data_IF_991194491392
#
_entry.id   IF_991194491392
#
_cell.length_a   1.000
_cell.length_b   1.000
_cell.length_c   1.000
_cell.angle_alpha   90.00
_cell.angle_beta   90.00
_cell.angle_gamma   90.00
#
_symmetry.space_group_name_H-M   'P 1'
#
loop_
_entity.id
_entity.type
_entity.pdbx_description
1 polymer ?
#
# COMPACT_ATOMS: atom_id res chain seq x y z
N UNK A 1 83.48 -11.50 24.42
CA UNK A 1 82.32 -10.81 25.39
C UNK A 1 80.92 -10.56 24.56
N UNK A 2 79.83 -11.28 25.02
CA UNK A 2 78.58 -12.36 24.38
C UNK A 2 77.49 -11.01 24.97
N UNK A 3 76.88 -10.00 23.58
CA UNK A 3 75.72 -9.66 23.48
C UNK A 3 74.64 -10.52 22.61
N UNK A 4 73.64 -10.94 23.60
CA UNK A 4 72.43 -11.04 22.80
C UNK A 4 71.79 -10.43 22.12
N UNK A 5 71.56 -10.34 20.86
CA UNK A 5 70.15 -10.16 20.47
C UNK A 5 68.77 -10.54 20.42
N UNK A 6 68.13 -9.80 21.18
CA UNK A 6 66.58 -10.74 21.04
C UNK A 6 65.96 -9.58 20.51
N UNK A 7 65.10 -10.13 19.35
CA UNK A 7 63.94 -9.83 18.44
C UNK A 7 62.72 -9.90 19.29
N UNK A 8 61.30 -9.42 18.98
CA UNK A 8 60.36 -9.31 19.68
C UNK A 8 59.64 -9.35 18.22
N UNK A 9 59.14 -10.79 18.11
CA UNK A 9 58.00 -10.40 17.03
C UNK A 9 56.64 -10.26 17.76
N UNK A 10 56.06 -8.65 16.92
CA UNK A 10 55.25 -8.10 17.16
C UNK A 10 54.36 -8.77 16.01
N UNK A 11 52.93 -9.24 16.71
CA UNK A 11 52.19 -10.07 16.24
C UNK A 11 51.10 -8.94 15.78
N UNK A 12 50.80 -8.69 15.00
CA UNK A 12 49.22 -7.41 14.58
C UNK A 12 48.41 -8.80 14.46
N UNK A 13 47.67 -8.62 15.65
CA UNK A 13 46.02 -9.03 15.36
C UNK A 13 44.75 -8.19 14.70
N UNK A 14 44.70 -8.26 13.10
CA UNK A 14 43.82 -8.21 12.56
C UNK A 14 42.50 -8.72 13.18
N UNK A 15 41.79 -7.85 14.02
CA UNK A 15 40.10 -7.92 14.00
C UNK A 15 39.56 -7.38 13.06
N UNK A 16 39.08 -8.43 12.53
CA UNK A 16 38.29 -8.57 10.72
C UNK A 16 36.68 -8.20 11.74
N UNK A 17 36.22 -6.44 11.80
CA UNK A 17 35.14 -6.03 11.75
C UNK A 17 33.90 -6.63 11.07
N UNK A 18 33.51 -7.86 11.49
CA UNK A 18 32.23 -8.66 10.95
C UNK A 18 30.92 -7.48 10.97
N UNK A 19 31.18 -6.28 10.60
CA UNK A 19 29.69 -5.48 10.35
C UNK A 19 28.87 -6.71 9.55
N UNK A 20 27.86 -7.21 10.90
CA UNK A 20 26.17 -7.51 10.66
C UNK A 20 25.57 -6.87 10.15
N UNK A 21 24.92 -6.79 8.35
CA UNK A 21 24.22 -5.76 8.23
C UNK A 21 22.41 -5.86 9.53
N UNK A 22 22.56 -4.06 9.76
CA UNK A 22 21.83 -3.93 10.77
C UNK A 22 20.10 -4.52 10.24
N UNK A 23 19.61 -5.65 10.85
CA UNK A 23 18.65 -6.45 10.31
C UNK A 23 17.78 -5.25 10.92
N UNK A 24 16.46 -4.42 10.32
CA UNK A 24 15.29 -3.80 10.85
C UNK A 24 14.99 -4.84 11.52
N UNK A 25 14.58 -3.90 12.95
CA UNK A 25 14.20 -4.79 14.33
C UNK A 25 12.93 -4.24 14.02
N UNK A 26 11.98 -5.22 13.87
CA UNK A 26 10.41 -5.31 13.76
C UNK A 26 9.84 -4.35 15.10
N UNK A 27 8.97 -3.84 15.10
CA UNK A 27 8.26 -2.85 16.03
C UNK A 27 8.37 -3.84 16.94
N UNK A 28 8.58 -4.15 18.46
CA UNK A 28 7.63 -5.08 19.59
C UNK A 28 6.45 -5.23 19.49
N UNK A 29 5.32 -4.60 18.58
CA UNK A 29 4.32 -4.93 18.66
C UNK A 29 3.94 -4.14 17.34
N UNK A 30 3.85 -5.60 16.45
CA UNK A 30 2.85 -4.99 14.81
C UNK A 30 1.61 -4.69 15.11
N UNK A 31 1.28 -3.23 14.10
CA UNK A 31 -0.37 -2.93 14.34
C UNK A 31 -1.20 -4.24 13.39
N UNK A 32 -0.51 -4.53 12.42
CA UNK A 32 -1.37 -6.11 11.80
C UNK A 32 -1.16 -6.98 12.60
N UNK A 33 -1.86 -8.21 12.76
CA UNK A 33 -1.77 -9.35 13.17
C UNK A 33 -2.01 -10.32 11.88
N UNK A 34 -0.81 -10.54 10.69
CA UNK A 34 -0.41 -11.49 10.00
C UNK A 34 -1.73 -12.83 9.22
N UNK A 35 -2.11 -13.30 10.91
CA UNK A 35 -2.21 -14.38 11.02
C UNK A 35 -4.26 -14.50 11.53
N UNK A 36 -4.45 -13.34 11.47
CA UNK A 36 -5.79 -13.15 11.80
C UNK A 36 -7.02 -11.98 10.88
N UNK A 37 -5.96 -10.77 11.09
CA UNK A 37 -6.26 -9.38 10.31
C UNK A 37 -6.85 -9.58 8.71
N UNK A 38 -7.84 -8.91 8.24
CA UNK A 38 -7.78 -8.48 6.79
C UNK A 38 -7.67 -7.35 6.51
N UNK A 39 -6.52 -7.21 5.48
CA UNK A 39 -5.85 -5.76 4.86
C UNK A 39 -6.77 -5.66 3.46
N UNK A 40 -7.68 -4.52 3.50
CA UNK A 40 -8.16 -3.93 2.52
C UNK A 40 -7.67 -2.93 1.67
N UNK A 41 -7.24 -2.65 0.69
CA UNK A 41 -6.71 -1.18 -0.44
C UNK A 41 -7.57 -0.94 -1.01
N UNK A 42 -8.10 0.51 -1.07
CA UNK A 42 -9.64 1.17 -1.34
C UNK A 42 -9.18 1.79 -2.97
N UNK A 43 -8.77 1.40 -3.29
CA UNK A 43 -8.32 2.10 -5.11
C UNK A 43 -9.21 3.33 -5.07
N UNK A 44 -9.44 4.30 -5.55
CA UNK A 44 -10.02 5.53 -6.55
C UNK A 44 -10.32 5.14 -7.69
N UNK A 45 -8.76 5.04 -8.64
CA UNK A 45 -8.72 5.19 -9.75
C UNK A 45 -9.31 6.11 -10.39
N UNK A 46 -9.38 7.55 -10.42
CA UNK A 46 -10.05 8.36 -10.88
C UNK A 46 -9.43 9.86 -10.00
N UNK A 47 -8.99 10.70 -10.42
CA UNK A 47 -9.08 11.11 -11.82
C UNK A 47 -8.01 10.98 -12.37
N UNK A 48 -6.29 10.62 -11.43
CA UNK A 48 -5.49 10.25 -11.47
C UNK A 48 -5.06 8.93 -11.94
N UNK A 49 -3.41 8.41 -12.33
CA UNK A 49 -3.13 7.30 -12.84
C UNK A 49 -2.25 6.60 -11.53
N UNK A 50 -1.96 7.03 -10.80
CA UNK A 50 -0.96 6.96 -9.49
C UNK A 50 -1.26 5.27 -8.72
N UNK A 51 -2.93 5.25 -8.53
CA UNK A 51 -3.33 4.38 -8.24
C UNK A 51 -2.96 2.95 -9.02
N UNK A 52 -2.87 3.03 -10.37
CA UNK A 52 -2.58 2.09 -11.42
C UNK A 52 -1.01 1.23 -11.16
N UNK A 53 0.37 2.52 -10.73
CA UNK A 53 1.03 2.02 -10.42
C UNK A 53 1.03 1.19 -8.69
N UNK A 54 0.41 1.70 -7.91
CA UNK A 54 -0.20 1.88 -6.74
C UNK A 54 -0.50 0.05 -6.46
N UNK A 55 -1.55 -0.62 -7.79
CA UNK A 55 -2.31 -1.59 -7.89
C UNK A 55 -1.08 -3.11 -7.66
N UNK A 56 -0.03 -2.35 -8.34
CA UNK A 56 1.60 -3.24 -9.08
C UNK A 56 1.87 -3.37 -7.55
N UNK A 57 2.09 -1.83 -7.23
CA UNK A 57 2.91 -2.09 -6.07
C UNK A 57 2.61 -3.49 -5.18
N UNK A 58 1.15 -3.11 -4.54
CA UNK A 58 0.11 -3.31 -3.59
C UNK A 58 0.55 -5.20 -3.81
N UNK A 59 0.09 -5.06 -4.99
CA UNK A 59 0.23 -7.00 -5.73
C UNK A 59 1.74 -7.46 -5.32
N UNK A 60 3.59 -6.48 -5.51
CA UNK A 60 4.22 -7.33 -4.97
C UNK A 60 4.53 -6.91 -3.39
N UNK A 61 4.05 -6.36 -2.79
CA UNK A 61 4.45 -6.41 -1.51
C UNK A 61 3.44 -7.81 -1.35
N UNK A 62 2.32 -7.71 -1.30
CA UNK A 62 1.92 -9.45 -1.17
C UNK A 62 2.26 -10.50 -1.97
N UNK A 63 3.23 -10.73 -2.62
CA UNK A 63 3.99 -11.72 -3.17
C UNK A 63 5.19 -11.80 -2.41
N UNK A 64 5.76 -11.05 -1.55
CA UNK A 64 7.05 -10.89 -1.09
C UNK A 64 6.72 -11.48 0.52
N UNK A 65 7.90 -12.38 1.21
CA UNK A 65 7.63 -13.03 2.43
C UNK A 65 8.25 -11.27 3.25
N UNK A 66 7.69 -11.22 4.28
CA UNK A 66 6.57 -12.23 5.23
C UNK A 66 4.96 -11.76 4.94
N UNK A 67 4.96 -11.07 3.83
CA UNK A 67 3.53 -10.94 3.77
C UNK A 67 2.80 -11.55 2.25
N UNK A 68 3.25 -12.77 1.97
CA UNK A 68 2.91 -13.51 1.03
C UNK A 68 1.21 -14.11 1.58
N UNK A 69 1.16 -14.09 3.39
CA UNK A 69 0.00 -15.34 3.73
C UNK A 69 -0.93 -13.95 4.33
N UNK A 70 -1.03 -12.96 3.97
CA UNK A 70 -1.70 -12.06 4.70
C UNK A 70 -3.11 -12.08 3.47
N UNK A 71 -4.32 -12.48 4.93
CA UNK A 71 -5.49 -12.12 3.56
C UNK A 71 -5.83 -10.16 3.66
N UNK A 72 -5.76 -10.58 2.47
CA UNK A 72 -5.96 -9.34 1.60
C UNK A 72 -6.84 -9.63 0.62
N UNK A 73 -7.64 -8.13 -0.03
CA UNK A 73 -8.66 -7.82 -0.73
C UNK A 73 -8.11 -6.61 -1.59
N UNK A 74 -8.67 -5.98 -2.75
CA UNK A 74 -8.30 -4.84 -3.20
C UNK A 74 -10.05 -4.50 -3.67
N UNK A 75 -10.26 -3.18 -3.70
CA UNK A 75 -11.54 -2.53 -4.23
C UNK A 75 -10.75 -1.32 -5.45
N UNK A 76 -11.65 -1.72 -6.38
CA UNK A 76 -11.87 -0.78 -7.24
C UNK A 76 -12.32 -0.08 -7.58
N UNK A 77 -12.64 1.68 -7.75
CA UNK A 77 -13.18 2.88 -7.73
C UNK A 77 -14.47 2.87 -6.98
N UNK A 78 -13.50 3.09 -5.53
CA UNK A 78 -13.12 3.67 -3.92
C UNK A 78 -13.45 5.39 -4.08
N UNK A 79 -14.04 5.81 -5.03
CA UNK A 79 -14.15 7.25 -5.27
C UNK A 79 -15.29 7.77 -4.54
N UNK A 80 -14.85 9.48 -4.19
CA UNK A 80 -15.87 10.08 -3.90
C UNK A 80 -16.49 11.19 -4.87
N UNK A 81 -16.60 12.57 -4.27
CA UNK A 81 -16.94 13.85 -5.17
C UNK A 81 -16.07 14.12 -6.05
N UNK A 82 -14.94 13.58 -6.39
CA UNK A 82 -13.55 14.19 -7.27
C UNK A 82 -14.27 14.15 -8.57
N UNK A 83 -14.19 15.61 -9.58
CA UNK A 83 -14.65 15.40 -11.26
C UNK A 83 -13.28 14.69 -11.80
N UNK A 84 -13.99 14.12 -12.89
CA UNK A 84 -12.84 13.65 -13.91
C UNK A 84 -13.09 11.77 -14.30
N UNK A 85 -12.23 11.63 -15.07
CA UNK A 85 -13.06 9.89 -15.20
C UNK A 85 -12.25 9.39 -14.62
N UNK A 86 -13.00 7.95 -14.50
CA UNK A 86 -12.51 6.64 -14.21
C UNK A 86 -11.32 5.96 -15.20
N UNK A 87 -10.41 5.17 -14.64
CA UNK A 87 -8.86 4.69 -15.03
C UNK A 87 -9.28 3.52 -15.53
N UNK A 88 -9.65 2.82 -16.25
CA UNK A 88 -10.11 1.43 -16.53
C UNK A 88 -8.97 0.49 -16.30
N UNK A 89 -8.89 -0.26 -15.04
CA UNK A 89 -7.87 -1.02 -14.75
C UNK A 89 -8.12 -2.65 -13.99
N UNK A 90 -8.95 -3.12 -15.22
CA UNK A 90 -9.54 -4.33 -14.67
C UNK A 90 -9.14 -5.72 -14.92
N UNK A 91 -7.73 -5.27 -16.05
CA UNK A 91 -7.16 -6.76 -16.66
C UNK A 91 -5.65 -6.61 -15.41
N UNK A 92 -5.43 -5.42 -15.17
CA UNK A 92 -4.52 -5.27 -14.18
C UNK A 92 -5.07 -5.88 -12.79
N UNK A 93 -5.64 -5.65 -11.90
CA UNK A 93 -6.45 -6.00 -11.00
C UNK A 93 -6.60 -7.47 -11.04
N UNK A 94 -7.26 -7.88 -12.00
CA UNK A 94 -6.98 -9.40 -12.21
C UNK A 94 -6.18 -10.19 -12.41
N UNK A 95 -4.89 -9.41 -12.86
CA UNK A 95 -3.56 -10.07 -12.50
C UNK A 95 -2.70 -9.92 -11.33
N UNK A 96 -3.30 -9.06 -10.97
CA UNK A 96 -2.64 -8.74 -9.79
C UNK A 96 -3.04 -9.88 -8.28
N UNK A 97 -4.43 -9.64 -8.34
CA UNK A 97 -4.88 -10.36 -7.04
C UNK A 97 -6.16 -11.62 -7.59
N UNK A 98 -6.34 -11.80 -8.93
CA UNK A 98 -7.10 -13.11 -9.49
C UNK A 98 -8.66 -12.79 -8.67
N UNK A 99 -9.04 -14.10 -7.58
CA UNK A 99 -10.83 -13.37 -6.86
C UNK A 99 -10.42 -12.59 -6.11
N UNK A 100 -9.41 -11.77 -5.71
CA UNK A 100 -9.24 -11.13 -4.21
C UNK A 100 -9.37 -9.96 -4.78
N UNK A 101 -10.06 -9.60 -5.36
CA UNK A 101 -10.31 -7.72 -5.72
C UNK A 101 -12.31 -7.48 -6.20
N UNK A 102 -12.83 -6.38 -5.86
CA UNK A 102 -14.04 -5.97 -6.39
C UNK A 102 -14.07 -5.18 -7.43
N UNK A 103 -15.17 -4.77 -8.39
CA UNK A 103 -15.07 -3.42 -8.93
C UNK A 103 -16.74 -3.01 -8.65
N UNK A 104 -15.85 -1.60 -7.45
CA UNK A 104 -17.31 -0.94 -7.02
C UNK A 104 -17.62 -0.25 -8.37
N UNK A 105 -16.57 0.16 -8.94
CA UNK A 105 -16.51 1.45 -10.37
C UNK A 105 -18.19 0.70 -11.40
N UNK A 106 -17.88 -0.46 -11.31
CA UNK A 106 -18.99 -1.35 -12.43
C UNK A 106 -20.15 -1.75 -11.63
N UNK A 107 -19.85 -1.98 -10.49
CA UNK A 107 -21.12 -3.12 -9.77
C UNK A 107 -20.70 -2.84 -8.44
N UNK A 108 -21.37 -1.49 -7.84
CA UNK A 108 -20.85 -1.08 -6.50
C UNK A 108 -21.58 -1.63 -5.32
N UNK A 109 -22.89 -2.08 -5.68
CA UNK A 109 -23.73 -3.08 -4.78
C UNK A 109 -23.17 -4.58 -4.55
N UNK A 110 -22.81 -4.57 -5.83
CA UNK A 110 -22.14 -6.36 -5.69
C UNK A 110 -20.55 -6.16 -5.02
N UNK A 111 -20.05 -5.26 -5.16
CA UNK A 111 -18.78 -4.81 -4.43
C UNK A 111 -18.89 -4.71 -3.06
N UNK A 112 -20.09 -4.30 -2.81
CA UNK A 112 -20.45 -3.91 -1.47
C UNK A 112 -20.47 -5.25 -0.77
N UNK A 113 -21.44 -5.95 -1.23
CA UNK A 113 -21.72 -7.35 -0.66
C UNK A 113 -20.37 -8.40 0.05
N UNK A 114 -19.82 -8.40 -1.19
CA UNK A 114 -18.60 -8.88 -1.71
C UNK A 114 -17.78 -9.24 0.18
N UNK A 115 -17.14 -7.39 -0.01
CA UNK A 115 -16.32 -6.73 0.85
C UNK A 115 -17.17 -7.02 2.14
N UNK A 116 -18.71 -6.86 2.09
CA UNK A 116 -19.25 -6.62 3.86
C UNK A 116 -18.88 -8.30 4.32
N UNK A 117 -18.79 -9.41 3.69
CA UNK A 117 -18.80 -10.95 3.70
C UNK A 117 -17.16 -11.24 4.50
N UNK A 118 -16.69 -10.45 3.91
CA UNK A 118 -15.08 -10.54 4.01
C UNK A 118 -15.42 -9.87 5.25
N UNK A 119 -15.06 -8.79 5.64
CA UNK A 119 -15.34 -7.97 6.63
C UNK A 119 -16.03 -8.38 8.01
N UNK A 120 -17.25 -8.91 7.85
CA UNK A 120 -18.16 -9.83 8.74
C UNK A 120 -17.76 -11.17 9.37
N UNK A 121 -16.97 -11.82 8.48
CA UNK A 121 -15.95 -13.31 8.74
C UNK A 121 -15.42 -12.91 9.50
N UNK A 122 -14.06 -11.77 9.31
CA UNK A 122 -12.47 -11.64 9.86
C UNK A 122 -13.03 -10.95 11.76
N UNK A 123 -14.30 -10.22 11.41
CA UNK A 123 -14.83 -9.23 12.87
C UNK A 123 -15.49 -10.80 13.39
N UNK A 124 -16.32 -11.66 13.29
CA UNK A 124 -16.47 -12.52 13.84
C UNK A 124 -15.72 -13.69 14.37
N UNK A 125 -14.37 -13.97 13.30
CA UNK A 125 -13.61 -14.79 13.53
C UNK A 125 -12.58 -13.82 15.06
N UNK A 126 -12.51 -12.76 15.14
CA UNK A 126 -11.55 -12.38 16.22
C UNK A 126 -11.05 -11.46 15.66
N UNK A 127 -10.20 -11.10 14.33
CA UNK A 127 -9.08 -10.82 13.44
C UNK A 127 -10.19 -9.14 13.20
N UNK A 128 -8.87 -8.01 13.49
CA UNK A 128 -9.47 -6.82 13.36
C UNK A 128 -9.05 -6.41 11.25
N UNK A 129 -9.90 -5.52 11.25
CA UNK A 129 -9.94 -4.92 9.55
C UNK A 129 -9.06 -3.72 9.45
N UNK A 130 -8.12 -3.89 8.78
CA UNK A 130 -7.36 -2.59 8.36
C UNK A 130 -7.72 -2.12 6.43
N UNK A 131 -7.95 -0.77 6.78
CA UNK A 131 -8.24 -0.32 4.97
C UNK A 131 -7.31 0.61 4.50
N UNK A 132 -6.59 0.61 3.66
CA UNK A 132 -5.52 1.62 2.88
C UNK A 132 -6.27 2.34 2.20
N UNK A 133 -6.67 3.20 2.99
CA UNK A 133 -8.04 4.28 2.48
C UNK A 133 -7.07 5.23 1.06
N UNK A 134 -6.78 4.55 -0.24
CA UNK A 134 -5.76 4.96 -1.33
C UNK A 134 -6.33 5.75 -2.03
N UNK A 135 -7.98 6.02 -2.09
CA UNK A 135 -9.35 6.74 -2.50
C UNK A 135 -9.54 7.50 -1.40
N UNK A 136 -11.12 7.01 -1.41
CA UNK A 136 -11.64 8.73 -0.79
C UNK A 136 -12.87 7.24 0.34
N UNK A 137 -13.38 8.18 1.12
CA UNK A 137 -14.41 7.26 2.64
C UNK A 137 -15.48 6.81 1.85
N UNK A 138 -16.13 6.80 0.51
CA UNK A 138 -17.34 7.12 0.37
C UNK A 138 -17.77 5.58 -0.15
N UNK A 139 -16.79 4.67 -0.49
CA UNK A 139 -17.07 3.14 0.19
C UNK A 139 -16.94 2.84 1.12
N UNK A 140 -15.99 3.06 2.06
CA UNK A 140 -15.73 2.61 3.49
C UNK A 140 -16.79 3.07 4.32
N UNK A 141 -17.41 4.03 4.08
CA UNK A 141 -18.96 4.65 4.76
C UNK A 141 -20.15 3.66 4.25
N UNK A 142 -20.15 3.45 3.27
CA UNK A 142 -21.44 2.15 2.66
C UNK A 142 -20.84 0.85 3.86
N UNK A 143 -19.65 0.38 3.14
CA UNK A 143 -19.18 -1.01 3.42
C UNK A 143 -19.69 -1.08 5.35
N UNK A 144 -19.48 0.17 6.23
CA UNK A 144 -19.10 0.24 8.11
C UNK A 144 -20.54 0.26 7.94
N UNK A 145 -21.79 1.33 7.34
CA UNK A 145 -23.13 0.96 7.28
C UNK A 145 -24.16 -0.52 7.29
N UNK A 146 -23.51 -0.97 6.50
CA UNK A 146 -23.66 -2.20 5.86
C UNK A 146 -23.84 -3.30 6.81
N UNK A 147 -22.47 -3.33 7.37
CA UNK A 147 -21.88 -3.95 8.46
C UNK A 147 -22.79 -4.16 9.58
N UNK A 148 -23.31 -2.58 10.48
CA UNK A 148 -23.77 -2.04 11.43
C UNK A 148 -25.23 -2.67 11.09
N UNK A 149 -25.96 -2.72 9.71
CA UNK A 149 -26.88 -2.62 9.56
C UNK A 149 -27.46 -4.02 9.69
N UNK A 150 -26.37 -5.10 9.25
CA UNK A 150 -27.03 -6.42 8.83
C UNK A 150 -26.01 -7.33 10.25
N UNK A 151 -25.28 -6.77 10.73
CA UNK A 151 -24.46 -7.36 12.55
C UNK A 151 -24.30 -6.37 12.91
N UNK A 152 -25.00 -5.67 14.04
CA UNK A 152 -25.33 -4.54 14.67
C UNK A 152 -24.53 -4.81 16.13
N UNK A 153 -24.25 -6.12 16.11
CA UNK A 153 -23.22 -6.59 17.24
C UNK A 153 -21.58 -6.52 16.88
N UNK A 154 -21.44 -6.63 15.34
CA UNK A 154 -20.10 -6.10 15.46
C UNK A 154 -19.21 -4.69 15.62
N UNK A 155 -17.97 -5.11 16.21
CA UNK A 155 -17.59 -3.31 16.94
C UNK A 155 -17.08 -2.85 15.92
N UNK A 156 -17.32 -2.26 15.14
CA UNK A 156 -16.87 -1.28 13.76
C UNK A 156 -15.53 -0.47 14.48
N UNK A 157 -16.21 0.43 15.83
CA UNK A 157 -15.63 1.65 15.97
C UNK A 157 -14.28 1.07 16.55
N UNK A 158 -13.64 0.41 16.95
CA UNK A 158 -12.61 -0.27 17.68
C UNK A 158 -11.48 -1.31 17.15
N UNK A 159 -12.63 -2.18 15.79
CA UNK A 159 -11.99 -3.11 15.13
C UNK A 159 -12.18 -2.75 13.37
N UNK A 160 -12.14 -1.93 13.05
CA UNK A 160 -12.01 -1.43 11.55
C UNK A 160 -11.11 -0.10 11.87
N UNK A 161 -10.18 -0.24 11.40
CA UNK A 161 -8.98 0.73 11.23
C UNK A 161 -8.80 0.94 9.81
N UNK A 162 -9.18 2.48 9.64
CA UNK A 162 -8.82 3.17 8.37
C UNK A 162 -7.69 4.02 8.44
N UNK A 163 -6.60 4.16 7.48
CA UNK A 163 -5.75 4.59 7.06
C UNK A 163 -5.57 5.64 6.19
N UNK A 164 -5.67 6.59 6.23
CA UNK A 164 -5.78 8.07 4.89
C UNK A 164 -4.61 8.82 5.30
N UNK A 165 -3.92 9.23 3.95
CA UNK A 165 -3.24 10.20 3.77
C UNK A 165 -4.04 11.29 3.25
N UNK A 166 -2.83 12.20 2.79
CA UNK A 166 -3.72 13.39 2.04
C UNK A 166 -4.69 14.11 2.55
N UNK A 167 -4.84 15.51 2.40
CA UNK A 167 -5.62 16.70 2.93
C UNK A 167 -6.79 16.26 1.43
N UNK A 168 -6.02 16.04 0.09
CA UNK A 168 -7.13 16.18 -0.74
C UNK A 168 -8.14 14.62 -1.24
N UNK A 169 -7.85 13.95 -0.90
CA UNK A 169 -8.62 12.47 -0.25
C UNK A 169 -9.37 12.61 0.61
N UNK A 170 -9.15 13.56 1.50
CA UNK A 170 -10.05 13.91 2.41
C UNK A 170 -11.54 15.17 2.14
N UNK A 171 -11.17 15.70 1.34
CA UNK A 171 -11.96 16.79 0.72
C UNK A 171 -12.34 16.29 -0.23
N UNK A 172 -12.21 15.90 -1.26
CA UNK A 172 -12.54 15.03 -2.63
C UNK A 172 -14.08 14.18 -1.89
N UNK A 173 -13.82 13.49 -0.90
CA UNK A 173 -14.83 12.50 -0.10
C UNK A 173 -16.08 13.47 0.32
N UNK A 174 -17.19 12.22 0.23
CA UNK A 174 -18.76 13.11 0.71
C UNK A 174 -18.72 13.72 2.01
N UNK A 175 -18.67 15.00 2.06
CA UNK A 175 -18.24 15.29 3.94
C UNK A 175 -19.12 14.21 5.11
N UNK A 176 -20.11 14.09 4.63
CA UNK A 176 -20.92 13.18 5.69
C UNK A 176 -20.39 11.88 5.82
N UNK A 177 -20.09 11.15 4.73
CA UNK A 177 -19.40 9.89 4.69
C UNK A 177 -18.00 9.85 5.39
N UNK A 178 -17.10 11.06 5.05
CA UNK A 178 -15.93 11.25 5.89
C UNK A 178 -16.12 11.26 7.09
N UNK A 179 -17.32 11.90 7.67
CA UNK A 179 -17.45 12.43 8.93
C UNK A 179 -17.74 10.93 9.75
N UNK A 180 -18.91 9.99 8.58
CA UNK A 180 -19.43 8.74 9.51
C UNK A 180 -17.72 7.67 9.60
N UNK A 181 -17.47 7.83 8.76
CA UNK A 181 -16.31 6.76 9.05
C UNK A 181 -15.66 7.28 10.06
N UNK A 182 -14.95 8.34 10.28
CA UNK A 182 -14.27 9.23 11.24
C UNK A 182 -14.93 9.33 12.72
N UNK A 183 -16.75 8.66 12.92
CA UNK A 183 -16.65 8.38 13.95
C UNK A 183 -17.45 6.96 14.31
N UNK A 184 -17.24 6.04 13.55
CA UNK A 184 -17.39 4.85 13.43
C UNK A 184 -16.54 3.76 13.38
N UNK A 185 -15.34 4.66 12.96
CA UNK A 185 -14.27 3.63 12.67
C UNK A 185 -12.84 4.03 13.73
N UNK A 186 -12.03 3.52 13.80
CA UNK A 186 -10.71 3.76 14.23
C UNK A 186 -10.04 4.45 13.08
N UNK A 187 -10.00 5.55 13.03
CA UNK A 187 -9.55 6.58 12.13
C UNK A 187 -8.62 7.01 12.31
N UNK A 188 -7.06 6.82 11.35
CA UNK A 188 -6.11 7.07 11.62
C UNK A 188 -5.41 7.97 9.96
N UNK A 189 -5.50 9.31 10.34
CA UNK A 189 -4.72 10.26 9.52
C UNK A 189 -2.84 9.95 9.66
N UNK A 190 -2.20 9.96 8.36
CA UNK A 190 -1.13 9.83 8.84
C UNK A 190 -1.15 11.36 7.75
N UNK A 191 0.48 11.41 7.63
CA UNK A 191 1.30 12.17 6.73
C UNK A 191 0.65 11.98 5.28
N UNK A 192 1.32 12.95 4.34
CA UNK A 192 1.17 12.46 2.84
C UNK A 192 1.97 11.91 2.50
N UNK A 193 1.15 11.24 0.98
CA UNK A 193 2.26 10.26 1.20
C UNK A 193 2.65 10.47 0.14
N UNK A 194 2.49 11.42 -0.80
CA UNK A 194 3.18 12.40 -1.67
C UNK A 194 4.09 13.35 -1.50
N UNK A 195 4.42 13.68 -0.33
CA UNK A 195 5.43 15.02 0.42
C UNK A 195 6.32 14.37 0.78
N UNK A 196 7.56 14.73 0.43
CA UNK A 196 8.70 13.67 0.37
C UNK A 196 9.95 14.50 2.40
N UNK A 197 10.33 13.63 3.05
CA UNK A 197 10.49 13.88 4.27
C UNK A 197 9.60 14.31 5.56
N UNK A 198 8.66 13.86 5.11
CA UNK A 198 7.59 14.11 6.17
C UNK A 198 7.84 13.12 7.03
N UNK A 199 7.89 11.68 6.63
CA UNK A 199 7.95 10.45 7.57
C UNK A 199 6.79 9.31 7.01
N UNK A 200 6.16 9.71 5.70
CA UNK A 200 6.22 8.67 4.83
C UNK A 200 6.96 8.28 3.49
N UNK A 201 7.03 6.81 3.36
CA UNK A 201 7.53 6.66 1.92
C UNK A 201 7.84 7.28 0.93
N UNK A 202 8.93 7.79 0.06
CA UNK A 202 9.01 8.58 -0.91
C UNK A 202 8.64 7.83 -1.74
N UNK A 203 7.48 7.06 -2.51
CA UNK A 203 7.14 6.12 -3.56
C UNK A 203 6.38 7.67 -4.81
N UNK A 204 6.80 8.85 -4.69
CA UNK A 204 6.49 9.66 -5.78
C UNK A 204 7.31 10.14 -6.23
N UNK A 205 8.59 10.04 -7.78
CA UNK A 205 9.41 10.26 -7.95
C UNK A 205 9.47 10.20 -9.30
N UNK A 206 9.78 11.72 -9.77
CA UNK A 206 10.38 11.59 -11.33
C UNK A 206 11.69 10.50 -12.00
N UNK A 207 12.37 10.28 -11.14
CA UNK A 207 13.80 9.67 -11.35
C UNK A 207 13.25 8.18 -12.00
N UNK A 208 14.34 7.97 -12.78
CA UNK A 208 14.19 6.71 -13.64
C UNK A 208 14.69 5.79 -13.01
N UNK A 209 14.15 4.35 -12.61
CA UNK A 209 14.83 3.32 -11.66
C UNK A 209 15.00 2.14 -12.73
N UNK A 210 15.66 1.12 -12.27
CA UNK A 210 16.31 0.33 -13.11
C UNK A 210 15.36 -1.12 -12.35
N UNK A 211 14.23 -1.01 -12.12
CA UNK A 211 13.12 -1.69 -11.23
C UNK A 211 12.99 -3.03 -12.23
N UNK A 212 13.22 -3.04 -12.95
CA UNK A 212 13.13 -4.65 -13.67
C UNK A 212 14.42 -5.83 -12.78
N UNK A 213 15.79 -5.38 -12.61
CA UNK A 213 16.87 -5.58 -12.47
C UNK A 213 16.43 -6.36 -11.18
N UNK A 214 15.47 -5.24 -10.23
CA UNK A 214 15.68 -5.61 -8.54
C UNK A 214 14.22 -6.93 -8.32
N UNK A 215 13.74 -7.06 -9.43
CA UNK A 215 12.30 -7.96 -9.97
C UNK A 215 12.97 -9.27 -10.12
N UNK A 216 12.51 -10.84 -9.19
CA UNK A 216 12.66 -11.84 -9.37
C UNK A 216 11.45 -12.81 -10.05
N UNK A 217 10.40 -12.29 -9.97
CA UNK A 217 9.40 -12.65 -10.72
C UNK A 217 8.94 -12.24 -11.70
N UNK A 218 8.81 -13.35 -12.72
CA UNK A 218 8.48 -12.59 -14.09
C UNK A 218 6.94 -11.96 -14.21
N UNK A 219 5.90 -13.13 -13.72
CA UNK A 219 4.63 -12.45 -13.66
C UNK A 219 4.51 -10.80 -12.74
N UNK A 220 5.88 -10.61 -11.24
CA UNK A 220 5.94 -9.21 -11.28
C UNK A 220 6.47 -8.38 -12.31
N UNK A 221 7.29 -8.86 -13.11
CA UNK A 221 7.62 -8.00 -14.21
C UNK A 221 6.49 -7.44 -15.83
N UNK A 222 5.69 -8.57 -15.59
CA UNK A 222 4.96 -8.47 -16.45
C UNK A 222 3.51 -7.54 -16.14
N UNK A 223 3.06 -7.83 -15.00
CA UNK A 223 2.69 -6.75 -14.13
C UNK A 223 2.85 -5.31 -13.79
N UNK A 224 4.00 -5.37 -13.77
CA UNK A 224 4.64 -3.64 -13.51
C UNK A 224 4.15 -3.21 -15.16
N UNK A 225 4.86 -3.81 -16.27
CA UNK A 225 4.45 -3.46 -17.77
C UNK A 225 3.46 -2.98 -18.09
N UNK A 226 2.14 -3.91 -17.76
CA UNK A 226 0.84 -3.39 -17.79
C UNK A 226 0.56 -2.50 -17.15
N UNK A 227 0.98 -2.37 -15.79
CA UNK A 227 0.66 -0.54 -14.65
C UNK A 227 1.41 0.35 -15.81
N UNK A 228 2.40 0.62 -15.83
CA UNK A 228 2.90 1.44 -16.34
C UNK A 228 2.55 1.52 -17.95
N UNK A 229 2.37 0.54 -19.07
CA UNK A 229 1.37 0.85 -20.01
C UNK A 229 0.03 1.80 -20.12
N UNK A 230 -0.62 1.06 -19.00
CA UNK A 230 -2.44 1.68 -18.54
C UNK A 230 -1.51 3.07 -18.05
N UNK A 231 -1.35 3.10 -17.21
CA UNK A 231 -1.12 4.50 -16.99
C UNK A 231 -0.54 5.66 -18.00
N UNK A 232 0.58 5.60 -18.77
CA UNK A 232 1.01 6.13 -19.72
C UNK A 232 -0.06 6.76 -20.81
N UNK A 233 -1.13 5.24 -21.14
CA UNK A 233 -2.06 6.04 -22.09
C UNK A 233 -3.00 6.79 -21.55
N UNK A 234 -3.51 6.85 -20.06
CA UNK A 234 -4.28 7.46 -19.53
C UNK A 234 -4.22 8.84 -18.60
N UNK A 235 -2.76 8.83 -18.59
CA UNK A 235 -2.21 10.31 -17.96
C UNK A 235 -2.11 10.92 -18.41
N UNK A 236 -3.15 12.27 -17.86
CA UNK A 236 -3.59 13.28 -18.57
C UNK A 236 -4.50 13.46 -19.78
N UNK A 237 -5.23 12.43 -20.25
CA UNK A 237 -5.59 11.69 -21.33
C UNK A 237 -6.90 12.19 -21.26
N UNK A 238 -8.16 12.73 -21.77
CA UNK A 238 -9.79 12.78 -21.98
C UNK A 238 -10.02 13.73 -20.23
N UNK A 239 -8.97 14.93 -20.09
CA UNK A 239 -9.85 15.65 -18.81
C UNK A 239 -9.12 14.74 -17.68
N UNK A 240 -8.41 13.92 -17.61
CA UNK A 240 -8.17 13.31 -16.49
C UNK A 240 -6.84 14.20 -15.42
N UNK A 241 -6.29 14.24 -14.69
CA UNK A 241 -5.01 14.61 -14.20
C UNK A 241 -4.04 14.26 -14.95
N UNK A 242 -2.75 15.28 -15.08
CA UNK A 242 -1.44 14.96 -15.61
C UNK A 242 -0.74 14.55 -14.40
N UNK A 243 -0.58 13.30 -14.49
CA UNK A 243 0.75 13.33 -13.06
C UNK A 243 2.25 13.35 -13.72
N UNK A 244 2.63 14.14 -13.56
CA UNK A 244 4.09 14.47 -14.18
C UNK A 244 4.99 13.73 -13.65
N UNK A 245 4.84 13.16 -12.54
CA UNK A 245 6.15 12.16 -12.48
C UNK A 245 6.28 10.41 -13.26
N UNK A 246 5.46 10.64 -13.43
CA UNK A 246 4.77 9.25 -14.41
C UNK A 246 5.04 9.86 -16.12
N UNK A 247 4.79 10.61 -16.11
CA UNK A 247 4.52 11.41 -17.63
C UNK A 247 5.97 11.73 -18.17
N UNK A 248 7.32 11.74 -16.95
CA UNK A 248 8.63 11.57 -17.14
C UNK A 248 9.16 10.24 -17.35
N UNK A 249 8.65 9.34 -17.08
CA UNK A 249 8.93 8.27 -17.01
C UNK A 249 8.99 7.57 -15.20
N UNK A 250 9.02 8.12 -14.45
CA UNK A 250 9.31 8.06 -13.17
C UNK A 250 8.12 7.03 -12.53
N UNK A 251 7.86 7.28 -10.95
CA UNK A 251 6.95 6.78 -10.52
C UNK A 251 6.43 7.18 -9.32
N UNK A 252 4.84 6.70 -9.41
CA UNK A 252 3.80 7.67 -8.38
C UNK A 252 3.21 6.21 -8.11
N UNK A 253 3.07 6.25 -6.92
CA UNK A 253 2.01 4.95 -5.64
C UNK A 253 2.57 5.15 -4.36
N UNK A 254 2.16 6.69 -4.14
CA UNK A 254 2.36 7.13 -2.77
C UNK A 254 1.06 6.88 -2.21
N UNK A 255 -0.26 6.21 -2.27
CA UNK A 255 -1.01 5.71 -1.93
C UNK A 255 -0.61 4.37 -1.25
N UNK A 256 0.87 3.58 -1.07
CA UNK A 256 1.32 2.72 -0.68
C UNK A 256 1.70 3.10 0.91
N UNK A 257 1.48 4.67 0.67
CA UNK A 257 2.12 5.05 2.12
C UNK A 257 0.90 4.41 3.42
N UNK A 258 -0.10 4.08 3.01
CA UNK A 258 -1.03 3.82 3.99
C UNK A 258 -0.98 1.83 4.52
N UNK A 259 -0.88 1.23 3.58
CA UNK A 259 -0.13 -0.12 3.42
C UNK A 259 1.20 -0.20 4.24
N UNK A 260 2.42 0.60 3.83
CA UNK A 260 3.28 0.74 4.39
C UNK A 260 3.53 0.64 6.07
N UNK A 261 2.54 1.94 6.48
CA UNK A 261 2.15 2.22 7.90
C UNK A 261 1.62 0.85 8.26
N UNK A 262 0.60 0.26 7.84
CA UNK A 262 -0.45 -0.71 8.21
C UNK A 262 0.56 -2.04 9.09
N UNK A 263 1.70 -1.79 7.81
CA UNK A 263 2.69 -3.15 7.85
C UNK A 263 3.99 -2.71 8.16
N UNK A 264 3.91 -1.68 8.93
CA UNK A 264 5.23 -1.02 9.76
C UNK A 264 6.46 -1.36 8.96
N UNK A 265 6.12 -0.35 7.82
CA UNK A 265 7.02 -0.43 6.92
C UNK A 265 7.26 1.02 6.34
N UNK A 266 6.90 2.09 7.18
CA UNK A 266 7.34 3.39 6.72
C UNK A 266 9.03 3.64 7.11
N UNK A 267 9.65 2.89 7.39
CA UNK A 267 11.59 2.89 6.90
C UNK A 267 11.67 2.88 5.73
N UNK A 268 10.89 3.08 4.72
CA UNK A 268 10.99 2.60 3.26
C UNK A 268 11.42 3.99 2.97
N UNK A 269 12.81 4.48 2.33
CA UNK A 269 13.08 5.82 1.95
C UNK A 269 12.50 6.13 0.23
N UNK A 270 12.13 5.28 -0.11
CA UNK A 270 12.09 5.55 -1.93
C UNK A 270 11.71 4.39 -2.51
N UNK A 271 11.18 4.40 -3.81
CA UNK A 271 10.62 3.93 -5.09
C UNK A 271 11.98 2.59 -5.06
N UNK A 272 13.31 2.78 -5.38
CA UNK A 272 14.41 2.35 -5.67
C UNK A 272 14.06 1.12 -4.68
N UNK A 273 14.08 1.60 -3.29
CA UNK A 273 14.33 0.58 -1.99
C UNK A 273 13.01 -0.19 -1.63
N UNK A 274 12.16 0.19 -2.45
CA UNK A 274 11.29 -0.40 -2.53
C UNK A 274 10.61 -1.48 -3.35
N UNK A 275 11.18 -1.39 -4.35
CA UNK A 275 11.93 -2.75 -5.51
C UNK A 275 13.15 -3.83 -5.37
N UNK A 276 14.04 -2.77 -4.18
CA UNK A 276 15.01 -3.81 -3.93
C UNK A 276 14.75 -4.76 -2.89
N UNK A 277 13.66 -4.24 -1.66
CA UNK A 277 13.09 -4.72 -1.02
C UNK A 277 11.98 -6.19 -1.02
N UNK A 278 10.89 -5.27 -2.08
CA UNK A 278 9.96 -6.68 -2.01
C UNK A 278 10.13 -7.38 -3.81
N UNK A 279 10.54 -6.79 -4.55
CA UNK A 279 10.87 -7.93 -5.83
C UNK A 279 11.82 -8.58 -6.00
N UNK A 280 12.31 -9.54 -4.80
CA UNK A 280 12.89 -10.61 -4.81
C UNK A 280 12.03 -11.87 -4.39
#
# INVERSE_FOLDING_TARGET
>A
MRLLLQNPYLLILFALLLTTPSGFSQPTNPRFDAEADLLLSHFDSKTDVDDIHSVAAFATIMSSEPFSQINHHAVAGAYGIQEGLYVPANELFEAAFGERWSDAHTNFNQALSEVAELVSETLETGGDVWVAECGQSDFTAALVQEIQSVHPDLDTSSRIHVVQHSNWNESSATPEKLKFVQGNTDYHKIPDGNAVGNGTPGFNTADSIDWKDSISDPKLISLWETAIAIANRYNGQEGRYLNHNISVGGFDFSDMAEVAWILNQEQMHNAEVFFITFGK
#
